data_IF_571531689997
#
_entry.id   IF_571531689997
#
_cell.length_a   1.000
_cell.length_b   1.000
_cell.length_c   1.000
_cell.angle_alpha   90.00
_cell.angle_beta   90.00
_cell.angle_gamma   90.00
#
_symmetry.space_group_name_H-M   'P 1'
#
loop_
_entity.id
_entity.type
_entity.pdbx_description
1 polymer ?
#
# COMPACT_ATOMS: atom_id res chain seq x y z
N UNK A 1 0.39 -38.32 1.62
CA UNK A 1 0.61 -36.86 3.08
C UNK A 1 1.37 -35.56 2.21
N UNK A 2 0.37 -34.74 1.66
CA UNK A 2 0.56 -33.87 0.68
C UNK A 2 1.14 -32.27 1.74
N UNK A 3 2.08 -31.81 1.35
CA UNK A 3 1.96 -30.39 1.69
C UNK A 3 2.60 -29.49 2.65
N UNK A 4 3.61 -29.86 2.45
CA UNK A 4 4.24 -28.55 3.62
C UNK A 4 5.23 -27.84 2.82
N UNK A 5 4.06 -26.56 2.35
CA UNK A 5 4.82 -25.57 1.34
C UNK A 5 5.52 -25.02 1.92
N UNK A 6 6.89 -24.95 1.94
CA UNK A 6 7.71 -24.13 2.18
C UNK A 6 7.16 -22.77 1.96
N UNK A 7 7.36 -21.81 2.93
CA UNK A 7 7.35 -20.29 2.99
C UNK A 7 7.98 -19.67 2.02
N UNK A 8 9.77 -20.10 1.69
CA UNK A 8 10.09 -19.78 0.88
C UNK A 8 9.87 -19.85 -0.89
N UNK A 9 9.16 -20.26 -1.16
CA UNK A 9 8.57 -20.94 -2.53
C UNK A 9 7.61 -20.20 -2.27
N UNK A 10 6.84 -19.69 -1.76
CA UNK A 10 5.33 -18.58 -1.14
C UNK A 10 6.26 -17.11 -1.85
N UNK A 11 7.15 -17.24 -1.24
CA UNK A 11 7.98 -15.58 -1.50
C UNK A 11 8.52 -15.54 -2.77
N UNK A 12 9.14 -16.27 -3.00
CA UNK A 12 9.77 -17.02 -4.67
C UNK A 12 8.46 -16.51 -5.68
N UNK A 13 7.42 -16.95 -5.48
CA UNK A 13 6.65 -16.88 -6.55
C UNK A 13 5.78 -15.30 -6.65
N UNK A 14 5.92 -14.40 -5.10
CA UNK A 14 5.24 -13.31 -5.18
C UNK A 14 5.93 -11.85 -5.73
N UNK A 15 7.76 -12.43 -5.82
CA UNK A 15 8.45 -11.81 -6.39
C UNK A 15 8.57 -11.92 -7.80
N UNK A 16 8.41 -13.40 -8.45
CA UNK A 16 8.67 -13.62 -9.90
C UNK A 16 7.65 -12.85 -10.89
N UNK A 17 7.84 -11.71 -10.75
CA UNK A 17 6.70 -10.87 -11.63
C UNK A 17 8.30 -9.83 -12.64
N UNK A 18 8.77 -10.10 -13.59
CA UNK A 18 9.76 -9.83 -14.72
C UNK A 18 10.00 -8.50 -14.44
N UNK A 19 11.07 -8.48 -14.41
CA UNK A 19 12.05 -7.25 -14.00
C UNK A 19 12.13 -6.62 -15.70
N UNK A 20 11.34 -6.04 -16.19
CA UNK A 20 11.66 -4.59 -17.37
C UNK A 20 12.34 -3.56 -16.48
N UNK A 21 12.98 -3.10 -16.66
CA UNK A 21 14.18 -2.16 -16.20
C UNK A 21 13.03 -1.25 -17.46
N UNK A 22 12.31 -0.33 -16.67
CA UNK A 22 11.51 1.07 -17.64
C UNK A 22 12.63 1.88 -17.10
N UNK A 23 13.00 2.45 -18.32
CA UNK A 23 13.91 3.73 -18.29
C UNK A 23 13.61 5.05 -17.53
N UNK A 24 14.14 5.36 -16.42
CA UNK A 24 13.63 6.65 -15.42
C UNK A 24 13.95 8.06 -16.81
N UNK A 25 13.31 8.07 -17.20
CA UNK A 25 12.83 9.38 -18.00
C UNK A 25 11.79 9.87 -17.25
N UNK A 26 12.04 10.96 -16.25
CA UNK A 26 10.96 11.88 -15.66
C UNK A 26 11.86 12.84 -15.34
N UNK A 27 12.23 13.80 -16.30
CA UNK A 27 11.91 15.52 -16.66
C UNK A 27 10.40 15.89 -15.63
N UNK A 28 10.80 17.02 -14.73
CA UNK A 28 9.74 18.11 -14.11
C UNK A 28 9.67 17.28 -12.66
N UNK A 29 10.27 17.67 -12.12
CA UNK A 29 9.33 18.07 -10.68
C UNK A 29 7.94 17.49 -10.40
N UNK A 30 8.02 15.74 -10.67
CA UNK A 30 6.78 15.83 -9.83
C UNK A 30 6.98 14.55 -8.92
N UNK A 31 7.00 14.87 -7.92
CA UNK A 31 7.16 14.07 -6.44
C UNK A 31 6.39 12.79 -6.70
N UNK A 32 7.98 11.52 -6.63
CA UNK A 32 6.86 10.37 -6.46
C UNK A 32 6.19 10.01 -5.45
N UNK A 33 5.48 9.01 -6.09
CA UNK A 33 3.68 8.83 -5.51
C UNK A 33 3.88 8.67 -3.38
N UNK A 34 5.31 7.89 -3.31
CA UNK A 34 5.56 7.93 -2.05
C UNK A 34 5.58 9.13 -1.13
N UNK A 35 6.00 10.30 -1.65
CA UNK A 35 5.78 11.47 -1.15
C UNK A 35 4.32 12.16 -1.18
N UNK A 36 3.84 11.62 -1.69
CA UNK A 36 1.96 11.87 -1.33
C UNK A 36 1.52 12.35 -0.44
N UNK A 37 1.05 13.44 0.07
CA UNK A 37 0.40 13.52 1.25
C UNK A 37 -0.48 13.03 1.72
N UNK A 38 -1.44 12.13 0.87
CA UNK A 38 -2.61 11.04 1.37
C UNK A 38 -1.78 9.94 1.68
N UNK A 39 -0.56 9.53 0.94
CA UNK A 39 0.28 8.32 1.42
C UNK A 39 0.68 8.46 2.48
N UNK A 40 1.40 9.55 2.70
CA UNK A 40 2.24 10.39 4.09
C UNK A 40 1.08 9.94 5.34
N UNK A 41 -0.15 10.10 5.02
CA UNK A 41 -1.32 10.39 5.84
C UNK A 41 -1.74 8.71 5.97
N UNK A 42 -1.57 7.90 4.97
CA UNK A 42 -2.20 6.45 5.26
C UNK A 42 -1.05 5.60 5.62
N UNK A 43 0.23 5.95 5.89
CA UNK A 43 1.31 5.24 6.22
C UNK A 43 1.23 5.52 8.05
N UNK A 44 1.44 6.65 8.18
CA UNK A 44 1.18 7.23 9.44
C UNK A 44 0.19 6.40 10.43
N UNK A 45 -0.61 6.54 10.02
CA UNK A 45 -2.22 5.77 10.42
C UNK A 45 -1.98 4.23 10.42
N UNK A 46 -1.11 3.65 9.53
CA UNK A 46 -0.96 2.59 9.75
C UNK A 46 -0.36 2.10 10.67
N UNK A 47 0.85 2.97 10.65
CA UNK A 47 1.66 2.83 11.73
C UNK A 47 1.43 2.98 13.51
N UNK A 48 0.69 4.12 13.61
CA UNK A 48 -0.54 3.92 14.81
C UNK A 48 -1.29 2.93 14.70
N UNK A 49 -1.94 2.14 13.41
CA UNK A 49 -2.75 0.59 14.36
C UNK A 49 -2.39 -0.22 14.49
N UNK A 50 -0.56 -0.19 13.94
CA UNK A 50 0.06 -1.57 14.19
C UNK A 50 0.49 -1.62 15.51
N UNK A 51 1.02 -0.21 15.90
CA UNK A 51 1.72 0.30 17.34
C UNK A 51 0.78 -0.22 18.33
N UNK A 52 -0.65 0.27 18.51
CA UNK A 52 -1.33 0.37 19.09
C UNK A 52 -2.10 -1.08 19.76
N UNK A 53 -2.09 -1.64 18.39
CA UNK A 53 -3.06 -2.98 18.21
C UNK A 53 -1.72 -4.21 18.55
N UNK A 54 -0.26 -4.27 18.29
CA UNK A 54 0.65 -5.35 17.74
C UNK A 54 1.53 -5.50 19.84
N UNK A 55 2.06 -5.96 19.92
CA UNK A 55 2.77 -6.49 20.82
C UNK A 55 4.61 -5.87 20.67
N UNK A 56 5.02 -5.33 21.63
CA UNK A 56 6.16 -4.47 21.62
C UNK A 56 6.95 -5.19 21.63
N UNK A 57 7.17 -6.02 20.43
CA UNK A 57 8.64 -6.76 20.49
C UNK A 57 9.28 -6.59 19.09
N UNK A 58 10.37 -6.82 18.93
CA UNK A 58 11.50 -6.41 17.57
C UNK A 58 11.09 -7.08 16.24
N UNK A 59 11.21 -7.93 16.42
CA UNK A 59 10.26 -9.48 15.41
C UNK A 59 9.16 -8.74 15.17
N UNK A 60 8.27 -8.42 15.99
CA UNK A 60 6.75 -8.15 15.25
C UNK A 60 6.49 -6.89 14.77
N UNK A 61 7.74 -5.89 15.16
CA UNK A 61 7.84 -4.18 14.47
C UNK A 61 8.50 -5.08 13.38
N UNK A 62 9.79 -5.26 13.08
CA UNK A 62 9.84 -5.77 11.91
C UNK A 62 8.92 -6.33 10.48
N UNK A 63 8.54 -7.29 11.01
CA UNK A 63 7.36 -7.66 10.28
C UNK A 63 6.52 -6.58 9.89
N UNK A 64 6.17 -6.59 11.09
CA UNK A 64 4.70 -5.10 10.65
C UNK A 64 5.06 -4.15 9.71
N UNK A 65 6.33 -3.67 10.15
CA UNK A 65 7.20 -2.60 9.35
C UNK A 65 7.29 -2.87 7.82
N UNK A 66 8.18 -4.33 7.32
CA UNK A 66 8.18 -4.71 5.94
C UNK A 66 6.55 -5.02 5.33
N UNK A 67 5.75 -5.11 6.29
CA UNK A 67 3.92 -5.29 5.44
C UNK A 67 3.94 -3.64 5.04
N UNK A 68 4.25 -2.98 5.63
CA UNK A 68 3.78 -1.28 5.29
C UNK A 68 4.95 -0.68 4.26
N UNK A 69 6.20 -1.15 4.22
CA UNK A 69 6.96 -0.69 3.06
C UNK A 69 6.32 -1.34 2.18
N UNK A 70 6.39 -2.43 2.43
CA UNK A 70 5.64 -3.12 0.82
C UNK A 70 4.49 -2.29 0.20
N UNK A 71 3.81 -2.20 0.77
CA UNK A 71 2.06 -1.42 0.61
C UNK A 71 2.39 -0.24 0.42
N UNK A 72 3.59 0.65 0.42
CA UNK A 72 3.73 1.77 0.15
C UNK A 72 4.75 1.94 -1.42
N UNK A 73 5.54 0.79 -1.52
CA UNK A 73 6.10 0.42 -2.69
C UNK A 73 5.18 0.22 -4.11
N UNK A 74 4.18 -0.29 -3.17
CA UNK A 74 3.08 -0.68 -4.57
C UNK A 74 2.42 0.10 -4.92
N UNK A 75 1.75 0.95 -3.83
CA UNK A 75 1.12 2.55 -3.68
C UNK A 75 2.36 3.48 -4.92
N UNK A 76 3.44 3.39 -4.65
CA UNK A 76 4.55 3.84 -5.26
C UNK A 76 4.81 3.40 -7.00
N UNK A 77 4.54 2.52 -7.01
CA UNK A 77 4.49 1.67 -8.53
C UNK A 77 3.85 2.23 -9.49
N UNK A 78 2.43 1.75 -9.02
CA UNK A 78 1.14 2.03 -9.16
C UNK A 78 0.73 3.98 -9.32
N UNK A 79 1.36 4.34 -8.99
CA UNK A 79 0.97 5.96 -8.99
C UNK A 79 1.66 6.32 -9.50
N UNK A 80 2.94 5.92 -10.47
CA UNK A 80 4.03 6.01 -11.17
C UNK A 80 3.67 6.27 -12.88
N UNK A 81 2.33 5.41 -12.75
CA UNK A 81 1.72 5.01 -14.01
C UNK A 81 1.49 6.82 -14.86
N UNK A 82 2.22 6.95 -15.80
CA UNK A 82 2.06 8.70 -16.18
C UNK A 82 0.61 8.58 -16.86
N UNK A 83 -0.28 7.92 -17.24
CA UNK A 83 -1.69 8.17 -17.48
C UNK A 83 -2.79 8.26 -16.55
N UNK A 84 -3.02 8.85 -16.22
CA UNK A 84 -4.19 9.72 -14.83
C UNK A 84 -5.44 8.26 -14.62
N UNK A 85 -6.40 8.68 -15.89
CA UNK A 85 -6.77 6.94 -16.27
C UNK A 85 -6.89 5.65 -15.14
N UNK A 86 -5.40 5.04 -15.68
CA UNK A 86 -4.62 3.88 -15.62
C UNK A 86 -3.87 4.15 -14.21
N UNK A 87 -3.68 5.00 -13.60
CA UNK A 87 -3.17 4.85 -12.58
C UNK A 87 -3.79 5.10 -11.38
N UNK A 88 -5.29 5.92 -11.61
CA UNK A 88 -6.48 5.65 -10.59
C UNK A 88 -6.82 4.33 -10.57
N UNK A 89 -7.28 3.95 -11.64
CA UNK A 89 -7.55 2.90 -11.50
C UNK A 89 -7.08 1.60 -11.57
N UNK A 90 -5.19 1.30 -11.29
CA UNK A 90 -4.86 0.84 -10.76
C UNK A 90 -3.98 0.18 -9.21
N UNK A 91 -4.57 1.68 -8.61
CA UNK A 91 -4.73 2.34 -7.31
C UNK A 91 -5.40 2.35 -6.30
N UNK A 92 -7.26 2.10 -7.00
CA UNK A 92 -7.89 1.33 -6.63
C UNK A 92 -8.24 -0.11 -6.40
N UNK A 93 -7.39 -0.64 -7.82
CA UNK A 93 -7.91 -2.16 -7.21
C UNK A 93 -6.42 -2.40 -6.34
N UNK A 94 -5.88 -1.88 -6.06
CA UNK A 94 -4.52 -1.86 -5.22
C UNK A 94 -5.40 -1.54 -3.46
N UNK A 95 -6.26 -0.75 -3.78
CA UNK A 95 -6.73 -0.75 -2.57
C UNK A 95 -8.05 -1.53 -1.66
N UNK A 96 -8.60 -2.12 -3.09
CA UNK A 96 -9.82 -2.71 -2.72
C UNK A 96 -8.68 -4.03 -2.09
N UNK A 97 -7.87 -4.45 -2.69
CA UNK A 97 -6.85 -5.56 -2.30
C UNK A 97 -6.17 -5.58 -1.15
N UNK A 98 -5.95 -4.40 -0.38
CA UNK A 98 -5.57 -3.42 0.91
C UNK A 98 -6.41 -4.40 2.13
N UNK A 99 -7.77 -4.34 1.73
CA UNK A 99 -9.06 -4.32 2.85
C UNK A 99 -8.80 -6.01 2.88
N UNK A 100 -8.59 -7.00 1.46
CA UNK A 100 -8.95 -8.16 1.59
C UNK A 100 -8.06 -9.15 2.09
N UNK A 101 -6.48 -8.54 1.75
CA UNK A 101 -5.29 -9.37 1.77
C UNK A 101 -4.30 -9.22 2.76
N UNK A 102 -4.14 -7.84 2.89
CA UNK A 102 -3.09 -7.36 4.08
C UNK A 102 -3.41 -7.14 5.62
N UNK A 103 -4.39 -6.44 5.99
CA UNK A 103 -5.01 -6.82 7.34
C UNK A 103 -4.67 -8.49 8.18
N UNK A 104 -4.83 -8.96 7.39
CA UNK A 104 -4.68 -10.40 8.04
C UNK A 104 -3.21 -10.92 8.10
N UNK A 105 -2.50 -9.78 7.54
CA UNK A 105 -1.02 -10.10 7.41
C UNK A 105 -0.50 -9.46 8.37
N UNK A 106 -0.75 -8.72 9.83
CA UNK A 106 -0.35 -7.72 10.81
C UNK A 106 -0.35 -9.36 11.91
N UNK A 107 0.38 -9.12 12.23
CA UNK A 107 0.99 -10.01 13.31
C UNK A 107 1.26 -9.53 14.42
N UNK A 108 1.08 -10.66 15.58
CA UNK A 108 1.37 -10.21 17.49
C UNK A 108 0.23 -9.38 17.60
N UNK A 109 -0.83 -9.35 17.34
CA UNK A 109 -2.44 -8.66 18.02
C UNK A 109 -2.59 -8.96 19.69
N UNK A 110 -2.58 -7.49 19.82
CA UNK A 110 -2.66 -7.93 21.78
C UNK A 110 -3.74 -8.71 21.67
N UNK A 111 -4.16 -9.35 23.03
CA UNK A 111 -5.65 -9.60 23.52
C UNK A 111 -6.84 -9.14 23.40
N UNK A 112 -7.63 -9.14 22.99
CA UNK A 112 -8.65 -8.60 23.07
C UNK A 112 -9.12 -7.36 22.16
N UNK A 113 -7.67 -7.66 21.28
CA UNK A 113 -8.14 -6.10 20.04
C UNK A 113 -8.43 -6.19 19.04
N UNK A 114 -9.05 -6.14 17.96
CA UNK A 114 -10.12 -5.83 16.79
C UNK A 114 -9.28 -4.74 15.87
N UNK A 115 -8.29 -5.05 15.33
CA UNK A 115 -7.33 -4.48 13.76
C UNK A 115 -8.32 -4.25 13.08
N UNK A 116 -9.63 -5.14 12.57
CA UNK A 116 -10.28 -4.84 11.49
C UNK A 116 -10.85 -3.27 11.16
N UNK A 117 -11.72 -2.83 12.38
CA UNK A 117 -12.04 -1.69 12.07
C UNK A 117 -11.07 -0.68 12.02
N UNK A 118 -9.83 -0.78 12.59
CA UNK A 118 -9.05 0.87 12.20
C UNK A 118 -8.11 0.65 10.98
N UNK A 119 -8.29 -0.65 10.61
CA UNK A 119 -7.37 -0.77 9.25
C UNK A 119 -8.45 -0.76 8.24
N UNK A 120 -9.70 -1.05 8.39
CA UNK A 120 -10.38 -0.43 7.37
C UNK A 120 -10.55 0.94 7.18
N UNK A 121 -10.71 1.48 8.38
CA UNK A 121 -10.92 3.05 8.20
C UNK A 121 -9.85 3.64 7.40
N UNK A 122 -8.59 3.00 7.86
CA UNK A 122 -7.38 3.55 7.56
C UNK A 122 -7.05 3.69 5.92
N UNK A 123 -7.44 2.69 4.99
CA UNK A 123 -7.50 2.10 4.07
C UNK A 123 -8.90 2.72 3.32
N UNK A 124 -10.07 3.34 3.71
CA UNK A 124 -11.17 3.98 3.57
C UNK A 124 -10.71 5.41 3.47
N UNK A 125 -9.97 5.69 4.28
CA UNK A 125 -9.60 7.33 4.20
C UNK A 125 -8.94 7.65 3.02
N UNK A 126 -7.69 6.57 2.80
CA UNK A 126 -6.89 6.80 1.80
C UNK A 126 -7.72 7.01 0.51
N UNK A 127 -8.16 5.92 0.49
CA UNK A 127 -9.46 5.68 -1.00
C UNK A 127 -9.97 6.70 -1.33
N UNK A 128 -10.41 7.49 -0.29
CA UNK A 128 -11.01 8.94 -0.59
C UNK A 128 -10.50 10.02 -0.70
N UNK A 129 -9.15 9.81 -0.57
CA UNK A 129 -8.14 11.08 -0.72
C UNK A 129 -6.96 10.42 -2.41
N UNK A 130 -7.53 9.55 -2.35
CA UNK A 130 -6.93 9.25 -3.60
C UNK A 130 -8.04 9.78 -5.02
N UNK A 131 -9.18 9.39 -4.64
CA UNK A 131 -10.89 10.22 -5.66
C UNK A 131 -10.37 11.40 -5.20
N UNK A 132 -10.02 12.36 -4.54
CA UNK A 132 -10.05 13.62 -4.46
C UNK A 132 -8.90 14.10 -5.33
N UNK A 133 -7.91 13.63 -5.07
CA UNK A 133 -6.79 14.00 -5.93
C UNK A 133 -6.94 13.78 -7.65
N UNK A 134 -7.41 12.53 -8.14
CA UNK A 134 -8.22 12.11 -9.16
C UNK A 134 -8.94 12.88 -9.81
N UNK A 135 -9.60 13.53 -9.50
CA UNK A 135 -10.75 14.60 -9.61
C UNK A 135 -9.52 15.79 -10.29
N UNK A 136 -9.00 16.53 -8.70
CA UNK A 136 -8.26 17.56 -8.91
C UNK A 136 -6.91 17.80 -10.34
N UNK A 137 -6.46 15.89 -10.60
CA UNK A 137 -5.45 15.87 -11.79
C UNK A 137 -6.40 15.94 -13.05
N UNK A 138 -8.04 15.82 -12.76
CA UNK A 138 -8.85 15.48 -14.14
C UNK A 138 -9.32 16.78 -14.28
N UNK A 139 -9.09 17.73 -13.63
CA UNK A 139 -9.69 18.50 -13.85
C UNK A 139 -8.52 19.71 -14.34
N UNK A 140 -7.32 19.61 -13.66
CA UNK A 140 -6.10 20.71 -14.41
C UNK A 140 -5.67 19.87 -15.62
N UNK A 141 -6.08 19.07 -15.71
CA UNK A 141 -5.37 18.25 -17.38
C UNK A 141 -6.61 18.90 -18.25
N UNK A 142 -8.24 19.53 -18.17
CA UNK A 142 -8.75 19.92 -19.17
C UNK A 142 -8.24 21.13 -20.14
N UNK A 143 -7.79 20.35 -21.21
CA UNK A 143 -7.23 21.69 -22.58
C UNK A 143 -8.25 22.87 -22.17
N UNK A 144 -8.25 24.00 -21.58
CA UNK A 144 -8.47 25.43 -21.94
C UNK A 144 -9.33 25.66 -23.21
#
# INVERSE_FOLDING_TARGET
MAFLMNIREFFQRLFKSKSTPVEQHLETGKLEPKYWQEVIDFRERLEKVIKENTIDADNISSVNQRVLDFLIEQINTKGSIPTVPERYNALNILVDRMLISYQSKIVGLKKGVTTHTDFTDAVNAFKLRLKEREQKELTENKPR
#
